data_IF_446254949405
#
_entry.id   IF_446254949405
#
_cell.length_a   1.000
_cell.length_b   1.000
_cell.length_c   1.000
_cell.angle_alpha   90.00
_cell.angle_beta   90.00
_cell.angle_gamma   90.00
#
_symmetry.space_group_name_H-M   'P 1'
#
loop_
_entity.id
_entity.type
_entity.pdbx_description
1 polymer ?
#
# COMPACT_ATOMS: atom_id res chain seq x y z
N UNK A 1 -21.14 -9.77 19.98
CA UNK A 1 -19.95 -10.10 19.10
C UNK A 1 -18.82 -9.25 19.86
N UNK A 2 -17.77 -10.08 20.10
CA UNK A 2 -16.48 -9.19 20.83
C UNK A 2 -15.63 -9.13 19.64
N UNK A 3 -15.04 -7.32 19.34
CA UNK A 3 -14.49 -6.69 18.65
C UNK A 3 -12.92 -6.93 19.09
N UNK A 4 -12.81 -8.25 18.88
CA UNK A 4 -11.40 -8.92 19.03
C UNK A 4 -10.67 -9.06 17.48
N UNK A 5 -10.90 -9.41 16.63
CA UNK A 5 -11.04 -9.43 15.21
C UNK A 5 -11.19 -8.98 14.22
N UNK A 6 -11.43 -7.71 14.08
CA UNK A 6 -12.51 -6.44 13.13
C UNK A 6 -10.99 -6.33 12.18
N UNK A 7 -11.19 -7.00 11.28
CA UNK A 7 -10.16 -6.13 10.03
C UNK A 7 -10.31 -4.86 9.86
N UNK A 8 -9.64 -3.82 9.76
CA UNK A 8 -9.94 -2.39 9.65
C UNK A 8 -10.62 -2.19 9.01
N UNK A 9 -10.64 -2.34 7.69
CA UNK A 9 -11.41 -1.81 6.03
C UNK A 9 -12.55 -2.70 6.01
N UNK A 10 -13.42 -3.44 7.27
CA UNK A 10 -14.13 -4.27 7.24
C UNK A 10 -15.07 -3.16 8.25
N UNK A 11 -14.74 -2.21 9.12
CA UNK A 11 -15.50 -1.48 10.04
C UNK A 11 -16.62 -0.78 8.94
N UNK A 12 -17.91 -0.35 8.72
CA UNK A 12 -19.01 0.15 8.75
C UNK A 12 -18.54 1.46 8.71
N UNK A 13 -18.69 2.09 7.50
CA UNK A 13 -18.70 3.71 7.79
C UNK A 13 -17.64 4.21 7.81
N UNK A 14 -16.48 3.66 8.52
CA UNK A 14 -15.32 4.47 8.61
C UNK A 14 -14.55 4.10 6.94
N UNK A 15 -13.69 5.34 6.30
CA UNK A 15 -12.84 5.50 4.97
C UNK A 15 -11.88 4.95 5.30
N UNK A 16 -11.21 4.64 4.63
CA UNK A 16 -9.70 4.40 4.68
C UNK A 16 -8.76 5.45 4.75
N UNK A 17 -7.54 5.30 5.62
CA UNK A 17 -6.86 6.05 5.69
C UNK A 17 -6.02 6.17 5.19
N UNK A 18 -5.76 7.88 4.26
CA UNK A 18 -5.04 8.22 3.80
C UNK A 18 -3.79 8.42 4.14
N UNK A 19 -2.25 8.16 3.22
CA UNK A 19 -0.88 7.94 3.86
C UNK A 19 -0.31 9.04 4.72
N UNK A 20 -1.36 10.40 4.82
CA UNK A 20 -1.00 11.80 5.38
C UNK A 20 -2.10 11.59 6.48
N UNK A 21 -2.70 11.11 6.68
CA UNK A 21 -3.60 11.12 7.88
C UNK A 21 -2.85 11.07 9.21
N UNK A 22 -2.00 10.81 9.30
CA UNK A 22 -1.01 10.55 10.58
C UNK A 22 0.61 10.98 10.55
N UNK A 23 0.72 10.98 11.86
CA UNK A 23 2.25 11.73 11.56
C UNK A 23 3.78 10.85 10.62
N UNK A 24 4.12 11.44 9.61
CA UNK A 24 5.02 10.97 8.59
C UNK A 24 5.76 9.34 9.62
N UNK A 25 6.53 9.89 10.49
CA UNK A 25 7.38 8.72 11.34
C UNK A 25 6.70 7.34 11.56
N UNK A 26 4.92 7.09 11.25
CA UNK A 26 4.21 6.42 11.88
C UNK A 26 3.82 5.93 10.63
N UNK A 27 3.49 6.55 9.37
CA UNK A 27 2.43 6.42 7.96
C UNK A 27 4.00 5.68 7.14
N UNK A 28 5.52 5.89 7.47
CA UNK A 28 6.59 5.43 7.02
C UNK A 28 6.48 3.91 7.65
N UNK A 29 6.76 3.80 9.27
CA UNK A 29 6.79 2.82 8.72
C UNK A 29 5.45 1.56 8.72
N UNK A 30 4.26 1.94 8.48
CA UNK A 30 3.25 1.30 8.35
C UNK A 30 3.31 0.75 6.35
N UNK A 31 3.57 1.84 5.83
CA UNK A 31 3.81 1.61 4.47
C UNK A 31 5.33 0.72 4.32
N UNK A 32 6.09 0.55 4.59
CA UNK A 32 7.50 -0.64 4.75
C UNK A 32 6.77 -1.49 5.45
N UNK A 33 5.76 -1.49 5.78
CA UNK A 33 5.66 -3.08 6.73
C UNK A 33 4.39 -3.34 5.49
N UNK A 34 3.56 -2.86 4.67
CA UNK A 34 2.83 -3.50 3.41
C UNK A 34 3.52 -3.49 2.52
N UNK A 35 4.72 -3.16 2.43
CA UNK A 35 5.65 -3.35 0.92
C UNK A 35 6.25 -5.11 1.06
N UNK A 36 6.48 -4.91 2.36
CA UNK A 36 7.18 -5.56 2.97
C UNK A 36 6.29 -7.39 3.18
N UNK A 37 5.38 -6.99 3.99
CA UNK A 37 3.96 -8.16 3.84
C UNK A 37 3.67 -8.44 2.60
N UNK A 38 3.49 -7.97 1.63
CA UNK A 38 2.85 -7.59 0.38
C UNK A 38 3.94 -9.18 -0.56
N UNK A 39 5.39 -8.39 -0.43
CA UNK A 39 6.47 -9.56 -0.75
C UNK A 39 6.77 -8.43 -1.96
N UNK A 40 6.46 -6.81 -2.21
CA UNK A 40 6.48 -6.10 -3.21
C UNK A 40 7.53 -5.13 -3.42
N UNK A 41 8.83 -5.87 -2.52
CA UNK A 41 9.39 -4.44 -2.25
C UNK A 41 10.21 -3.96 -3.53
N UNK A 42 10.80 -5.94 -4.50
CA UNK A 42 11.41 -5.02 -5.57
C UNK A 42 10.80 -4.47 -6.77
N UNK A 43 9.41 -4.94 -6.84
CA UNK A 43 7.93 -4.39 -8.02
C UNK A 43 8.20 -2.55 -7.79
N UNK A 44 8.14 -2.24 -6.37
CA UNK A 44 7.67 -0.90 -5.96
C UNK A 44 8.97 0.09 -6.56
N UNK A 45 10.29 -0.51 -6.12
CA UNK A 45 11.55 -0.01 -6.26
C UNK A 45 11.95 -0.09 -7.88
N UNK A 46 11.40 -0.53 -8.52
CA UNK A 46 11.12 -0.93 -10.20
C UNK A 46 10.38 -0.42 -10.71
N UNK A 47 8.89 -0.05 -9.95
CA UNK A 47 7.79 1.28 -10.40
C UNK A 47 8.29 2.58 -10.24
N UNK A 48 9.13 3.20 -9.22
CA UNK A 48 9.64 4.29 -8.57
C UNK A 48 10.35 4.73 -9.79
N UNK A 49 11.22 3.59 -10.07
CA UNK A 49 12.56 3.47 -10.85
C UNK A 49 12.38 4.40 -12.15
N UNK A 50 10.66 3.73 -12.69
CA UNK A 50 10.18 3.87 -13.94
C UNK A 50 10.92 2.48 -14.63
N UNK A 51 11.16 1.89 -14.33
CA UNK A 51 11.93 0.18 -15.08
C UNK A 51 10.29 -0.01 -15.86
N UNK A 52 10.97 -0.74 -16.51
CA UNK A 52 9.47 -1.80 -17.38
C UNK A 52 9.29 -3.01 -16.16
N UNK A 53 7.77 -3.10 -16.67
CA UNK A 53 7.29 -3.41 -15.47
C UNK A 53 6.47 -4.44 -16.18
N UNK A 54 6.84 -6.29 -15.64
CA UNK A 54 6.53 -7.05 -15.87
C UNK A 54 4.98 -7.99 -15.14
N UNK A 55 3.82 -9.36 -15.59
CA UNK A 55 3.10 -9.10 -14.98
C UNK A 55 3.24 -9.72 -13.30
N UNK A 56 4.89 -9.97 -12.95
CA UNK A 56 4.90 -10.36 -11.53
C UNK A 56 4.75 -9.47 -10.73
N UNK A 57 5.18 -7.60 -11.42
CA UNK A 57 5.29 -7.07 -10.57
C UNK A 57 3.93 -6.75 -10.20
N UNK A 58 2.99 -6.34 -11.75
CA UNK A 58 1.18 -7.02 -11.45
C UNK A 58 0.74 -7.05 -10.20
N UNK A 59 1.21 -8.54 -10.73
CA UNK A 59 0.24 -9.08 -9.41
C UNK A 59 0.90 -8.78 -7.67
N UNK A 60 2.27 -8.02 -7.85
CA UNK A 60 2.92 -8.19 -6.46
C UNK A 60 1.93 -6.53 -6.33
N UNK A 61 1.59 -5.40 -6.78
CA UNK A 61 0.79 -4.19 -6.63
C UNK A 61 -0.76 -4.76 -6.25
N UNK A 62 -1.07 -6.10 -6.75
CA UNK A 62 -2.08 -6.38 -6.21
C UNK A 62 -2.33 -6.87 -4.64
N UNK A 63 -1.65 -7.37 -4.19
CA UNK A 63 -0.81 -8.30 -3.28
C UNK A 63 -0.78 -6.99 -2.09
N UNK A 64 -0.13 -6.08 -2.71
CA UNK A 64 0.28 -4.85 -2.01
C UNK A 64 -1.28 -4.19 -1.84
N UNK A 65 -2.04 -3.94 -2.34
CA UNK A 65 -2.96 -2.68 -2.04
C UNK A 65 -4.29 -3.86 -2.02
N UNK A 66 -3.95 -5.07 -1.50
CA UNK A 66 -5.07 -5.65 -0.82
C UNK A 66 -4.58 -5.97 0.70
N UNK A 67 -3.47 -5.95 0.96
CA UNK A 67 -2.35 -5.58 2.45
C UNK A 67 -2.74 -3.95 2.89
N UNK A 68 -2.98 -2.85 2.49
CA UNK A 68 -3.27 -2.00 2.32
C UNK A 68 -4.92 -2.07 2.95
N UNK A 69 -5.72 -2.43 2.02
CA UNK A 69 -6.84 -2.58 2.58
C UNK A 69 -6.93 -2.66 3.51
N UNK A 70 -6.59 -4.38 3.54
CA UNK A 70 -6.68 -5.04 4.90
C UNK A 70 -6.31 -4.44 6.15
N UNK A 71 -5.42 -3.53 6.21
CA UNK A 71 -4.75 -2.74 7.30
C UNK A 71 -5.68 -1.57 7.27
N UNK A 72 -6.80 -0.96 6.49
CA UNK A 72 -7.41 0.17 6.73
C UNK A 72 -6.76 1.07 6.32
N UNK A 73 -5.84 1.27 5.26
CA UNK A 73 -5.28 2.01 4.61
C UNK A 73 -5.94 2.48 2.90
N UNK A 74 -5.70 3.35 2.33
CA UNK A 74 -5.73 3.31 0.94
C UNK A 74 -4.76 2.35 0.39
N UNK A 75 -5.28 1.92 -1.12
CA UNK A 75 -4.09 1.42 -2.12
C UNK A 75 -3.22 2.56 -2.03
N UNK A 76 -2.05 1.81 -2.26
CA UNK A 76 -0.48 2.27 -2.25
C UNK A 76 -0.58 2.45 -4.26
N UNK A 77 -1.11 1.43 -5.24
CA UNK A 77 -0.41 1.70 -6.47
C UNK A 77 -1.72 1.44 -6.92
N UNK A 78 -1.89 2.91 -8.16
CA UNK A 78 -3.29 2.49 -8.63
C UNK A 78 -2.98 1.76 -9.98
N UNK A 79 -3.90 0.80 -10.20
CA UNK A 79 -3.81 0.12 -11.41
C UNK A 79 -4.31 -0.01 -12.56
N UNK A 80 -4.10 1.15 -13.23
CA UNK A 80 -4.45 1.21 -14.65
C UNK A 80 -3.74 0.61 -15.60
N UNK A 81 -3.73 1.41 -16.95
CA UNK A 81 -3.07 0.75 -18.07
C UNK A 81 -1.48 0.75 -17.91
N UNK A 82 -1.17 1.67 -17.12
CA UNK A 82 0.14 2.10 -16.63
C UNK A 82 0.30 2.35 -15.07
N UNK A 83 0.48 1.11 -14.15
CA UNK A 83 0.29 1.57 -12.82
C UNK A 83 1.80 2.51 -12.02
N UNK A 84 0.77 3.42 -11.54
CA UNK A 84 0.98 4.08 -10.68
C UNK A 84 1.38 4.55 -8.89
N UNK A 85 2.51 4.81 -8.17
CA UNK A 85 2.63 4.65 -7.12
C UNK A 85 1.43 6.37 -6.51
N UNK A 86 0.83 5.90 -5.06
CA UNK A 86 0.55 7.01 -4.41
C UNK A 86 1.94 7.95 -4.03
N UNK A 87 1.99 9.45 -4.15
CA UNK A 87 3.12 10.38 -4.34
C UNK A 87 3.76 10.82 -2.59
N UNK A 88 2.55 10.66 -1.82
CA UNK A 88 2.66 10.07 -0.33
C UNK A 88 3.29 9.20 -0.53
N UNK A 89 2.41 7.85 -1.08
CA UNK A 89 3.07 6.57 -0.36
C UNK A 89 4.68 6.60 -0.71
N UNK A 90 4.96 7.15 -1.42
CA UNK A 90 6.48 7.03 -2.60
C UNK A 90 7.22 8.21 -1.72
N UNK A 91 6.84 9.05 -1.06
CA UNK A 91 7.84 9.98 -0.41
C UNK A 91 7.93 9.29 0.92
N UNK A 92 7.11 7.88 1.34
CA UNK A 92 7.21 7.69 2.50
C UNK A 92 8.27 6.30 2.89
N UNK A 93 8.37 5.91 1.50
CA UNK A 93 9.33 4.96 1.16
C UNK A 93 10.70 5.36 0.53
N UNK A 94 10.88 6.55 0.50
CA UNK A 94 11.79 7.35 0.34
C UNK A 94 13.63 6.14 0.45
N UNK A 95 13.64 5.39 -0.56
CA UNK A 95 15.01 4.59 -1.04
C UNK A 95 15.98 5.64 -1.44
#
# INVERSE_FOLDING_TARGET
>A
MDGTYMIPALRRGQPLREWDDIPARFAAGAAHLMVQGAEAAEAVERLIAGETLGSDDVIAFGRLNFHCYLSGWVPMVALYREPRIDPTAAELLAL
#
